data_IF_679447288637
#
_entry.id   IF_679447288637
#
_cell.length_a   1.000
_cell.length_b   1.000
_cell.length_c   1.000
_cell.angle_alpha   90.00
_cell.angle_beta   90.00
_cell.angle_gamma   90.00
#
_symmetry.space_group_name_H-M   'P 1'
#
loop_
_entity.id
_entity.type
_entity.pdbx_description
1 polymer ?
#
# COMPACT_ATOMS: atom_id res chain seq x y z
N UNK A 1 -13.06 30.39 16.76
CA UNK A 1 -12.11 29.67 16.31
C UNK A 1 -11.51 30.37 15.09
N UNK A 2 -10.23 29.50 14.73
CA UNK A 2 -9.64 30.05 13.53
C UNK A 2 -9.82 29.84 12.48
N UNK A 3 -10.02 28.44 12.54
CA UNK A 3 -10.78 27.36 11.50
C UNK A 3 -11.61 27.10 11.47
N UNK A 4 -12.45 26.15 10.14
CA UNK A 4 -13.46 25.21 10.32
C UNK A 4 -13.28 24.30 10.56
N UNK A 5 -11.72 23.54 10.12
CA UNK A 5 -11.68 22.05 10.18
C UNK A 5 -10.14 22.55 10.66
N UNK A 6 -9.94 21.52 11.08
CA UNK A 6 -8.32 20.95 11.94
C UNK A 6 -8.15 19.84 11.10
N UNK A 7 -7.38 19.63 10.32
CA UNK A 7 -6.85 17.79 9.55
C UNK A 7 -5.67 17.76 10.12
N UNK A 8 -5.73 16.48 10.72
CA UNK A 8 -4.57 15.89 11.55
C UNK A 8 -4.05 14.76 10.53
N UNK A 9 -2.95 14.75 10.18
CA UNK A 9 -2.53 13.94 9.09
C UNK A 9 -2.36 14.61 7.58
N UNK A 10 -1.01 14.38 7.13
CA UNK A 10 -1.18 14.90 5.78
C UNK A 10 -0.90 13.88 4.76
N UNK A 11 -1.31 12.63 5.13
CA UNK A 11 -1.49 11.50 4.21
C UNK A 11 -3.08 11.93 3.10
N UNK A 12 -2.96 10.96 2.10
CA UNK A 12 -4.27 11.32 0.81
C UNK A 12 -5.36 11.75 1.40
N UNK A 13 -6.20 11.28 2.16
CA UNK A 13 -7.53 11.01 2.97
C UNK A 13 -7.08 12.72 3.13
N UNK A 14 -6.15 13.62 4.34
CA UNK A 14 -6.52 15.05 4.92
C UNK A 14 -6.15 15.63 3.91
N UNK A 15 -5.28 15.57 2.99
CA UNK A 15 -4.83 16.65 2.28
C UNK A 15 -6.27 16.19 0.70
N UNK A 16 -6.74 15.22 0.40
CA UNK A 16 -8.22 15.40 -0.16
C UNK A 16 -9.29 16.09 0.86
N UNK A 17 -9.22 15.99 1.41
CA UNK A 17 -10.55 16.61 2.78
C UNK A 17 -10.51 18.05 2.61
N UNK A 18 -8.87 18.38 2.99
CA UNK A 18 -9.06 19.93 3.19
C UNK A 18 -8.82 20.49 1.70
N UNK A 19 -9.28 19.88 0.65
CA UNK A 19 -8.91 20.32 -1.27
C UNK A 19 -10.16 20.60 -0.88
N UNK A 20 -11.40 19.47 -0.42
CA UNK A 20 -12.55 19.82 -0.66
C UNK A 20 -13.14 20.81 0.11
N UNK A 21 -12.60 21.01 0.89
CA UNK A 21 -12.66 21.65 2.71
C UNK A 21 -12.66 23.17 1.72
N UNK A 22 -11.57 23.66 1.58
CA UNK A 22 -11.48 24.73 0.62
C UNK A 22 -12.79 25.10 -1.11
N UNK A 23 -12.56 24.15 -1.37
CA UNK A 23 -13.40 24.43 -2.59
C UNK A 23 -14.86 25.23 -2.42
N UNK A 24 -15.17 24.68 -0.86
CA UNK A 24 -16.59 25.16 -0.46
C UNK A 24 -16.74 25.91 0.85
N UNK A 25 -15.11 26.83 0.49
CA UNK A 25 -15.07 27.77 1.12
C UNK A 25 -14.33 28.18 2.47
N UNK A 26 -14.15 26.50 3.17
CA UNK A 26 -13.75 26.22 4.35
C UNK A 26 -12.73 26.70 4.78
N UNK A 27 -12.15 27.17 5.79
CA UNK A 27 -10.70 27.13 6.24
C UNK A 27 -9.70 26.20 6.72
N UNK A 28 -9.41 25.62 6.64
CA UNK A 28 -8.37 24.51 6.98
C UNK A 28 -7.24 24.68 7.68
N UNK A 29 -6.86 24.12 8.70
CA UNK A 29 -5.46 24.27 9.10
C UNK A 29 -5.10 22.64 9.07
N UNK A 30 -4.00 22.24 8.24
CA UNK A 30 -3.17 20.45 8.02
C UNK A 30 -2.34 20.56 8.85
N UNK A 31 -2.11 19.52 9.84
CA UNK A 31 -1.20 19.18 10.61
C UNK A 31 -0.44 17.89 10.31
N UNK A 32 1.10 17.53 10.17
CA UNK A 32 1.45 16.43 10.72
C UNK A 32 2.95 16.58 11.54
N UNK A 33 3.16 15.79 12.26
CA UNK A 33 4.20 15.60 13.16
C UNK A 33 5.02 15.15 12.91
N UNK A 34 5.06 14.17 11.08
CA UNK A 34 6.56 14.40 10.54
C UNK A 34 6.66 15.93 9.99
N UNK A 35 8.57 16.06 9.72
CA UNK A 35 9.05 16.97 9.05
C UNK A 35 8.19 17.29 7.74
N UNK A 36 7.70 16.68 6.90
CA UNK A 36 7.20 16.36 5.57
C UNK A 36 5.66 16.63 5.08
N UNK A 37 5.21 16.47 4.56
CA UNK A 37 3.57 16.57 4.44
C UNK A 37 3.34 15.66 3.19
N UNK A 38 2.51 14.43 2.96
CA UNK A 38 2.53 13.82 1.54
C UNK A 38 1.98 12.15 2.59
N UNK A 39 2.28 11.93 3.88
CA UNK A 39 2.27 11.17 4.61
C UNK A 39 3.06 9.70 4.26
N UNK A 40 2.53 8.76 3.80
CA UNK A 40 3.52 7.25 3.39
C UNK A 40 3.38 7.41 1.61
N UNK A 41 2.66 8.61 0.83
CA UNK A 41 3.10 8.53 -0.26
C UNK A 41 4.25 9.59 -0.63
N UNK A 42 5.03 10.44 0.16
CA UNK A 42 5.65 11.62 0.23
C UNK A 42 7.24 10.94 -0.67
N UNK A 43 7.73 11.40 -1.91
CA UNK A 43 9.20 11.38 -2.01
C UNK A 43 10.16 12.14 -1.86
N UNK A 44 11.19 11.80 -1.14
CA UNK A 44 12.68 12.29 -1.43
C UNK A 44 13.76 12.21 -2.61
N UNK A 45 13.92 13.54 -2.97
CA UNK A 45 14.67 13.81 -3.67
C UNK A 45 16.09 13.43 -3.98
N UNK A 46 16.40 12.26 -4.53
CA UNK A 46 18.14 12.24 -4.19
C UNK A 46 18.54 11.66 -5.84
N UNK A 47 19.84 12.31 -5.68
CA UNK A 47 20.65 12.04 -7.08
C UNK A 47 19.49 12.59 -8.24
N UNK A 48 18.64 13.26 -8.08
CA UNK A 48 17.43 14.02 -9.11
C UNK A 48 16.30 12.73 -9.42
N UNK A 49 16.52 11.86 -8.23
CA UNK A 49 15.33 10.36 -8.50
C UNK A 49 14.03 10.69 -7.25
N UNK A 50 12.71 10.68 -7.73
CA UNK A 50 12.27 10.31 -6.25
C UNK A 50 11.98 9.23 -5.72
N UNK A 51 12.46 9.30 -4.78
CA UNK A 51 12.47 7.95 -3.79
C UNK A 51 11.60 7.87 -3.00
N UNK A 52 10.40 6.54 -3.21
CA UNK A 52 9.16 6.44 -2.51
C UNK A 52 9.79 5.67 -0.73
N UNK A 53 9.62 6.95 -0.26
CA UNK A 53 10.53 7.05 1.16
C UNK A 53 10.05 5.85 2.03
N UNK A 54 8.50 5.66 2.04
CA UNK A 54 8.25 4.93 2.76
C UNK A 54 6.69 3.29 2.09
N UNK A 55 8.43 3.12 0.63
CA UNK A 55 7.45 1.78 0.03
C UNK A 55 7.07 2.53 -1.27
N UNK A 56 7.14 1.26 -1.97
CA UNK A 56 6.54 1.60 -3.55
C UNK A 56 4.93 2.46 -3.44
N UNK A 57 4.56 2.95 -4.22
CA UNK A 57 3.59 3.26 -4.34
C UNK A 57 3.31 3.34 -5.62
N UNK A 58 2.29 2.67 -5.85
CA UNK A 58 1.61 2.83 -7.71
C UNK A 58 0.20 3.07 -7.27
N UNK A 59 -0.24 4.37 -8.06
CA UNK A 59 -1.74 5.03 -8.76
C UNK A 59 -2.29 3.65 -8.89
N UNK A 60 -3.27 3.23 -8.92
CA UNK A 60 -4.34 2.33 -9.91
C UNK A 60 -5.71 2.43 -9.67
N UNK A 61 -6.60 2.26 -10.25
CA UNK A 61 -7.80 2.38 -10.20
C UNK A 61 -8.65 2.04 -11.40
N UNK A 62 -10.46 1.67 -11.13
CA UNK A 62 -10.88 1.73 -12.10
C UNK A 62 -12.51 2.77 -12.34
N UNK A 63 -12.13 3.46 -11.52
CA UNK A 63 -13.03 4.72 -10.87
C UNK A 63 -12.38 5.93 -12.10
N UNK A 64 -12.98 6.28 -13.07
CA UNK A 64 -12.53 6.81 -13.67
C UNK A 64 -13.39 8.68 -13.25
N UNK A 65 -14.02 8.80 -12.51
CA UNK A 65 -14.01 10.14 -11.51
C UNK A 65 -12.67 10.30 -10.74
N UNK A 66 -12.01 9.24 -10.31
CA UNK A 66 -10.95 9.42 -9.12
C UNK A 66 -9.75 9.60 -10.21
N UNK A 67 -9.80 9.08 -11.17
CA UNK A 67 -8.47 9.27 -12.47
C UNK A 67 -8.57 10.55 -12.51
N UNK A 68 -9.34 10.84 -12.74
CA UNK A 68 -9.55 11.99 -13.97
C UNK A 68 -9.38 13.39 -12.65
N UNK A 69 -10.22 13.20 -11.72
CA UNK A 69 -9.88 14.32 -10.32
C UNK A 69 -8.59 14.42 -10.30
N UNK A 70 -7.55 13.25 -9.67
CA UNK A 70 -5.91 13.30 -9.60
C UNK A 70 -5.50 14.02 -10.83
N UNK A 71 -5.83 13.84 -12.00
CA UNK A 71 -4.68 13.93 -13.36
C UNK A 71 -5.56 15.48 -13.51
N UNK A 72 -6.58 16.03 -12.84
CA UNK A 72 -6.37 17.28 -12.98
C UNK A 72 -5.77 18.15 -11.68
N UNK A 73 -5.39 17.30 -11.36
CA UNK A 73 -3.98 18.30 -9.85
C UNK A 73 -2.97 18.06 -10.84
N UNK A 74 -2.54 16.83 -11.10
CA UNK A 74 -0.84 16.94 -11.67
C UNK A 74 -1.48 15.84 -12.43
N UNK A 75 -0.43 15.96 -14.20
CA UNK A 75 -0.74 14.74 -14.94
C UNK A 75 -0.03 13.42 -14.50
N UNK A 76 -0.15 12.74 -14.42
CA UNK A 76 0.09 10.54 -14.33
C UNK A 76 0.64 10.52 -15.46
N UNK A 77 1.66 9.51 -15.52
CA UNK A 77 2.74 8.99 -16.27
C UNK A 77 2.25 7.82 -16.89
N UNK A 78 3.17 7.01 -17.76
CA UNK A 78 2.57 5.90 -18.33
C UNK A 78 3.17 4.68 -17.51
N UNK A 79 3.26 4.33 -16.12
CA UNK A 79 4.04 3.30 -15.72
C UNK A 79 3.15 2.17 -15.59
N UNK A 80 3.32 1.24 -15.98
CA UNK A 80 2.73 -0.05 -15.77
C UNK A 80 3.44 -0.73 -14.71
N UNK A 81 2.81 -1.33 -13.50
CA UNK A 81 3.58 -2.31 -12.94
C UNK A 81 3.36 -3.66 -12.94
N UNK A 82 4.93 -3.95 -13.30
CA UNK A 82 5.03 -5.46 -14.26
C UNK A 82 6.44 -5.85 -12.90
N UNK A 83 5.87 -6.20 -11.53
CA UNK A 83 7.02 -7.02 -10.84
C UNK A 83 7.50 -8.49 -11.36
N UNK A 84 8.83 -8.70 -10.56
CA UNK A 84 9.24 -10.11 -10.95
C UNK A 84 9.75 -10.31 -9.45
N UNK A 85 9.14 -12.05 -9.33
CA UNK A 85 9.74 -12.29 -8.37
C UNK A 85 11.16 -13.30 -8.82
N UNK A 86 12.22 -12.91 -7.54
CA UNK A 86 13.56 -14.03 -7.71
C UNK A 86 13.18 -14.81 -6.47
N UNK A 87 13.44 -16.08 -7.45
CA UNK A 87 13.60 -17.74 -6.55
C UNK A 87 14.99 -18.42 -6.32
N UNK A 88 15.62 -18.34 -5.73
CA UNK A 88 17.00 -19.39 -6.06
C UNK A 88 18.00 -18.88 -7.41
N UNK A 89 17.70 -17.42 -7.62
CA UNK A 89 18.39 -16.74 -8.98
C UNK A 89 17.38 -16.75 -9.95
N UNK A 90 16.21 -17.67 -9.83
CA UNK A 90 15.90 -17.63 -11.09
C UNK A 90 14.75 -16.52 -11.27
N UNK A 91 14.22 -15.86 -12.01
CA UNK A 91 13.40 -14.39 -12.33
C UNK A 91 11.98 -15.30 -12.79
N UNK A 92 10.83 -14.95 -12.20
CA UNK A 92 9.66 -14.99 -12.69
C UNK A 92 8.58 -13.73 -12.87
N UNK A 93 8.13 -14.01 -13.65
CA UNK A 93 6.54 -12.67 -14.12
C UNK A 93 5.85 -12.59 -13.05
N UNK A 94 5.06 -11.45 -12.80
CA UNK A 94 4.05 -12.02 -11.81
C UNK A 94 3.21 -10.96 -12.93
N UNK A 95 1.62 -10.70 -12.29
CA UNK A 95 1.04 -11.77 -11.50
C UNK A 95 0.86 -13.51 -11.95
N UNK A 96 0.74 -14.18 -11.49
CA UNK A 96 0.71 -15.46 -12.22
C UNK A 96 0.06 -15.64 -13.46
N UNK A 97 1.03 -15.78 -14.30
CA UNK A 97 0.24 -15.45 -16.26
C UNK A 97 1.38 -16.37 -16.87
N UNK A 98 0.79 -16.14 -18.31
CA UNK A 98 1.63 -17.38 -19.40
C UNK A 98 3.26 -17.24 -19.01
N UNK A 99 3.44 -16.04 -18.72
CA UNK A 99 4.95 -15.87 -18.82
C UNK A 99 5.01 -16.45 -17.63
N UNK A 100 4.83 -16.79 -16.49
CA UNK A 100 5.06 -17.13 -15.58
C UNK A 100 5.31 -18.82 -15.45
N UNK A 101 3.74 -19.20 -15.97
CA UNK A 101 3.85 -20.55 -16.47
C UNK A 101 4.95 -21.52 -17.02
N UNK A 102 5.30 -20.58 -18.32
CA UNK A 102 6.34 -20.66 -19.41
C UNK A 102 7.80 -20.95 -18.46
N UNK A 103 7.93 -19.83 -17.95
CA UNK A 103 9.15 -20.15 -16.91
C UNK A 103 9.92 -21.25 -15.96
N UNK A 104 8.11 -21.60 -15.17
CA UNK A 104 8.16 -22.56 -14.51
C UNK A 104 7.55 -23.88 -14.95
N UNK A 105 7.74 -23.99 -16.42
CA UNK A 105 7.49 -25.36 -16.28
C UNK A 105 7.39 -25.15 -18.42
N UNK A 106 7.45 -24.31 -18.85
CA UNK A 106 8.43 -24.66 -19.99
C UNK A 106 6.62 -24.80 -21.50
N UNK A 107 5.44 -24.37 -20.36
CA UNK A 107 4.24 -24.30 -21.33
C UNK A 107 4.19 -23.23 -22.27
N UNK A 108 3.43 -23.76 -23.33
CA UNK A 108 3.07 -22.28 -24.39
C UNK A 108 2.06 -21.99 -24.44
N UNK A 109 1.32 -23.10 -23.75
CA UNK A 109 -0.63 -22.70 -24.72
C UNK A 109 -1.15 -22.76 -22.76
N UNK A 110 -2.56 -22.30 -23.23
CA UNK A 110 -3.44 -22.43 -21.77
C UNK A 110 -3.89 -23.68 -21.27
N UNK A 111 -4.25 -24.57 -22.40
CA UNK A 111 -4.49 -25.70 -22.35
C UNK A 111 -3.63 -26.47 -21.67
N UNK A 112 -2.46 -26.33 -21.57
CA UNK A 112 -0.92 -26.97 -21.16
C UNK A 112 -0.45 -26.48 -19.74
N UNK A 113 -1.02 -25.20 -19.63
CA UNK A 113 -0.90 -24.40 -18.21
C UNK A 113 -1.82 -25.18 -17.20
N UNK A 114 -3.19 -25.14 -17.83
CA UNK A 114 -4.42 -25.07 -17.07
C UNK A 114 -3.92 -27.02 -16.66
N UNK A 115 -3.84 -27.89 -17.70
CA UNK A 115 -3.40 -29.40 -17.17
C UNK A 115 -2.43 -29.21 -16.09
N UNK A 116 -1.28 -28.60 -16.27
CA UNK A 116 -0.24 -28.58 -15.18
C UNK A 116 -0.50 -27.93 -13.35
N UNK A 117 -1.17 -27.20 -13.71
CA UNK A 117 -1.79 -26.54 -12.78
C UNK A 117 -2.85 -27.61 -11.55
N UNK A 118 -3.96 -28.47 -12.75
CA UNK A 118 -4.82 -29.42 -12.17
C UNK A 118 -3.92 -30.32 -11.74
N UNK A 119 -2.51 -30.60 -12.04
CA UNK A 119 -1.79 -31.68 -12.14
C UNK A 119 -1.07 -31.27 -10.34
N UNK A 120 -1.13 -30.29 -10.42
CA UNK A 120 -0.03 -29.79 -8.89
C UNK A 120 -1.15 -29.90 -8.18
N UNK A 121 -2.24 -29.35 -8.26
CA UNK A 121 -3.46 -29.09 -7.26
C UNK A 121 -3.99 -30.25 -6.62
N UNK A 122 -4.23 -31.15 -7.47
CA UNK A 122 -5.04 -32.34 -7.24
C UNK A 122 -4.85 -33.21 -5.66
N UNK A 123 -3.64 -33.14 -5.43
CA UNK A 123 -3.24 -34.11 -3.85
C UNK A 123 -3.71 -32.83 -3.18
N UNK A 124 -3.65 -31.42 -2.59
CA UNK A 124 -3.73 -30.61 -1.75
C UNK A 124 -5.84 -30.92 -1.76
N UNK A 125 -6.37 -30.79 -3.02
CA UNK A 125 -8.11 -30.86 -3.27
C UNK A 125 -8.33 -32.19 -2.59
N UNK A 126 -7.78 -33.11 -2.73
CA UNK A 126 -7.98 -34.57 -2.43
C UNK A 126 -7.95 -34.60 -0.75
N UNK A 127 -6.85 -34.49 -0.42
CA UNK A 127 -6.94 -33.93 1.12
C UNK A 127 -8.03 -33.35 1.78
N UNK A 128 -8.28 -32.28 0.89
CA UNK A 128 -9.19 -31.42 1.81
C UNK A 128 -10.88 -32.30 2.44
N UNK A 129 -10.31 -33.40 1.53
CA UNK A 129 -11.92 -34.21 1.25
C UNK A 129 -13.32 -33.50 1.49
N UNK A 130 -13.40 -32.75 0.56
CA UNK A 130 -15.10 -31.46 0.34
C UNK A 130 -15.00 -30.64 1.23
N UNK A 131 -13.63 -30.46 2.46
CA UNK A 131 -13.89 -29.51 3.73
C UNK A 131 -13.54 -27.86 2.78
N UNK A 132 -13.41 -26.95 3.07
CA UNK A 132 -12.65 -25.67 3.23
C UNK A 132 -11.32 -25.68 3.82
N UNK A 133 -10.37 -24.82 2.71
CA UNK A 133 -8.80 -24.83 3.63
C UNK A 133 -9.15 -23.94 4.98
N UNK A 134 -8.66 -24.70 5.89
CA UNK A 134 -8.68 -23.95 7.17
C UNK A 134 -7.16 -22.51 7.14
N UNK A 135 -6.50 -22.94 6.55
CA UNK A 135 -5.28 -22.02 6.79
C UNK A 135 -4.91 -21.50 5.30
N UNK A 136 -3.95 -20.16 5.00
CA UNK A 136 -3.58 -20.03 3.99
C UNK A 136 -2.45 -21.27 3.30
N UNK A 137 -2.00 -21.92 3.97
CA UNK A 137 -1.11 -23.25 3.27
C UNK A 137 -2.11 -24.11 2.54
N UNK A 138 -3.11 -24.30 2.99
CA UNK A 138 -4.34 -25.35 2.62
C UNK A 138 -4.88 -24.54 1.05
N UNK A 139 -4.80 -23.67 1.09
CA UNK A 139 -5.73 -22.29 0.46
C UNK A 139 -4.82 -21.94 -1.27
N UNK A 140 -3.35 -21.83 -0.60
CA UNK A 140 -3.01 -21.75 -1.69
C UNK A 140 -2.66 -23.11 -2.68
N UNK A 141 -2.37 -23.99 -1.58
CA UNK A 141 -1.68 -25.14 -2.55
C UNK A 141 -3.51 -25.84 -3.56
N UNK A 142 -4.50 -25.74 -2.78
CA UNK A 142 -5.76 -25.95 -3.58
C UNK A 142 -5.98 -25.01 -4.78
N UNK A 143 -5.58 -23.50 -4.68
CA UNK A 143 -5.37 -22.71 -5.87
C UNK A 143 -4.45 -22.82 -6.93
N UNK A 144 -2.91 -22.93 -6.44
CA UNK A 144 -2.36 -22.82 -7.63
C UNK A 144 -1.58 -24.00 -7.85
N UNK A 145 -1.59 -25.07 -6.76
CA UNK A 145 -0.28 -26.22 -6.66
C UNK A 145 0.60 -26.09 -6.28
N UNK A 146 2.00 -27.09 -5.91
CA UNK A 146 2.93 -27.18 -4.99
C UNK A 146 4.11 -25.80 -5.49
N UNK A 147 4.02 -25.80 -6.44
CA UNK A 147 5.11 -25.36 -7.23
C UNK A 147 5.07 -23.82 -7.11
N UNK A 148 4.13 -23.44 -7.91
CA UNK A 148 3.74 -22.10 -7.47
C UNK A 148 3.94 -21.43 -5.67
N UNK A 149 3.07 -22.30 -5.12
CA UNK A 149 3.40 -22.42 -3.62
C UNK A 149 4.49 -22.13 -2.76
N UNK A 150 5.41 -23.16 -3.46
CA UNK A 150 6.69 -23.25 -2.59
C UNK A 150 7.73 -22.32 -3.59
N UNK A 151 7.46 -21.44 -4.46
CA UNK A 151 8.88 -20.76 -5.41
C UNK A 151 7.83 -19.15 -4.89
N UNK A 152 6.99 -18.76 -5.06
CA UNK A 152 6.56 -17.90 -5.19
C UNK A 152 5.66 -17.57 -4.34
N UNK A 153 4.94 -17.96 -3.21
CA UNK A 153 3.78 -17.27 -2.34
C UNK A 153 4.45 -17.85 -0.65
N UNK A 154 5.04 -18.71 -0.06
CA UNK A 154 5.17 -19.51 0.89
C UNK A 154 6.09 -18.98 1.62
N UNK A 155 7.43 -18.68 1.41
CA UNK A 155 8.59 -17.66 1.52
C UNK A 155 8.31 -16.14 1.82
N UNK A 156 7.76 -15.79 0.50
CA UNK A 156 6.96 -14.27 0.72
C UNK A 156 6.26 -14.02 2.31
N UNK A 157 5.37 -14.68 1.58
CA UNK A 157 4.14 -14.34 2.70
C UNK A 157 4.59 -14.67 3.97
N UNK A 158 5.30 -15.74 4.65
CA UNK A 158 6.05 -15.97 5.67
C UNK A 158 6.96 -14.93 6.47
N UNK A 159 7.70 -14.32 5.66
CA UNK A 159 8.58 -13.08 5.97
C UNK A 159 7.35 -11.71 6.15
N UNK A 160 6.40 -11.56 5.07
CA UNK A 160 5.85 -10.60 5.52
C UNK A 160 4.82 -10.80 6.46
N UNK A 161 4.51 -11.93 6.72
CA UNK A 161 3.65 -12.29 8.11
C UNK A 161 4.57 -12.23 9.50
N UNK A 162 5.88 -12.61 9.50
CA UNK A 162 6.66 -13.15 10.57
C UNK A 162 5.33 -14.71 11.07
N UNK A 163 5.41 -15.49 10.36
CA UNK A 163 4.30 -16.88 10.95
C UNK A 163 4.53 -17.29 9.44
N UNK A 164 4.24 -19.15 9.80
CA UNK A 164 4.15 -19.95 8.66
C UNK A 164 2.84 -19.96 8.29
N UNK A 165 2.76 -20.20 7.31
CA UNK A 165 1.28 -20.59 6.28
C UNK A 165 0.22 -20.94 7.04
N UNK A 166 0.74 -22.27 7.01
CA UNK A 166 -0.14 -23.17 7.72
C UNK A 166 -0.76 -22.43 9.37
N UNK A 167 -0.37 -21.55 10.08
CA UNK A 167 -0.86 -20.70 10.79
C UNK A 167 -1.98 -18.74 10.62
N UNK A 168 -1.80 -19.24 8.89
CA UNK A 168 -2.31 -18.16 8.95
C UNK A 168 -3.59 -18.43 8.17
N UNK A 169 -4.72 -17.20 8.25
CA UNK A 169 -5.92 -17.64 8.19
C UNK A 169 -6.40 -17.61 6.43
N UNK A 170 -6.75 -18.41 6.28
CA UNK A 170 -7.03 -18.81 4.78
C UNK A 170 -7.60 -17.12 3.73
N UNK A 171 -8.04 -16.57 4.64
CA UNK A 171 -8.62 -15.57 4.24
C UNK A 171 -7.89 -14.56 3.52
N UNK A 172 -6.81 -14.27 4.03
CA UNK A 172 -5.39 -13.72 3.49
C UNK A 172 -5.24 -13.98 1.62
N UNK A 173 -5.60 -14.91 1.03
CA UNK A 173 -5.53 -15.83 -0.02
C UNK A 173 -6.65 -16.11 -0.82
N UNK A 174 -7.57 -15.40 -0.26
CA UNK A 174 -9.09 -15.79 -0.68
C UNK A 174 -8.95 -16.27 -2.57
N UNK A 175 -7.98 -15.42 -3.00
CA UNK A 175 -8.09 -15.32 -4.61
C UNK A 175 -6.74 -15.05 -5.01
N UNK A 176 -6.48 -16.06 -5.68
CA UNK A 176 -4.60 -15.94 -6.12
C UNK A 176 -5.31 -15.78 -8.22
N UNK A 177 -5.48 -15.15 -8.85
CA UNK A 177 -5.51 -15.03 -9.97
C UNK A 177 -4.27 -15.47 -10.87
N UNK A 178 -4.93 -16.41 -11.04
CA UNK A 178 -3.99 -17.30 -12.43
C UNK A 178 -4.83 -16.42 -13.91
N UNK A 179 -3.55 -16.38 -14.86
CA UNK A 179 -3.97 -15.84 -16.10
C UNK A 179 -3.30 -16.54 -17.23
N UNK A 180 -4.33 -17.12 -17.89
CA UNK A 180 -4.13 -17.92 -19.17
C UNK A 180 -4.04 -17.13 -20.61
N UNK A 181 -3.41 -15.66 -20.04
CA UNK A 181 -2.64 -14.74 -20.94
C UNK A 181 -1.27 -14.38 -20.93
N UNK A 182 -0.59 -13.80 -21.91
CA UNK A 182 0.72 -13.22 -22.02
C UNK A 182 0.68 -11.69 -21.26
N UNK A 183 0.06 -11.73 -20.18
CA UNK A 183 -0.24 -9.91 -19.49
C UNK A 183 0.86 -10.10 -18.02
N UNK A 184 1.55 -8.85 -18.19
CA UNK A 184 2.64 -8.78 -17.15
C UNK A 184 2.13 -7.31 -16.30
N UNK A 185 0.74 -7.44 -16.18
CA UNK A 185 0.38 -6.49 -15.43
C UNK A 185 -0.32 -6.14 -14.34
N UNK A 186 0.23 -5.87 -13.56
CA UNK A 186 -0.44 -6.18 -11.95
C UNK A 186 -1.52 -6.43 -11.99
N UNK A 187 -1.81 -4.91 -11.81
CA UNK A 187 -3.09 -4.61 -11.57
C UNK A 187 -4.53 -4.81 -12.80
N UNK A 188 -5.56 -5.48 -12.37
CA UNK A 188 -6.61 -5.61 -13.54
C UNK A 188 -7.34 -4.29 -13.63
N UNK A 189 -7.08 -3.18 -13.27
CA UNK A 189 -7.48 -1.69 -13.36
C UNK A 189 -7.34 -0.96 -14.26
N UNK A 190 -8.25 -0.21 -15.18
CA UNK A 190 -8.45 0.56 -16.48
C UNK A 190 -7.44 1.90 -16.57
N UNK A 191 -6.85 2.67 -15.06
CA UNK A 191 -6.16 3.22 -15.12
C UNK A 191 -4.97 3.15 -14.17
N UNK A 192 -3.64 3.32 -14.28
CA UNK A 192 -2.64 3.25 -13.41
C UNK A 192 -1.38 4.23 -14.01
N UNK A 193 -0.44 5.10 -13.05
CA UNK A 193 0.82 5.74 -13.57
C UNK A 193 0.79 6.39 -12.00
N UNK A 194 2.05 6.94 -12.44
CA UNK A 194 2.82 8.11 -11.30
C UNK A 194 2.91 9.24 -11.82
N UNK A 195 2.59 10.40 -10.55
CA UNK A 195 2.36 11.72 -10.51
C UNK A 195 4.02 12.01 -11.02
N UNK A 196 3.89 12.75 -12.57
CA UNK A 196 4.97 13.10 -12.90
C UNK A 196 5.18 14.89 -11.90
N UNK A 197 6.48 13.77 -11.68
CA UNK A 197 7.53 14.63 -10.96
C UNK A 197 7.39 14.23 -9.49
N UNK A 198 6.90 13.22 -9.58
CA UNK A 198 6.43 12.26 -7.89
C UNK A 198 5.35 12.87 -7.40
N UNK A 199 5.53 12.07 -6.14
CA UNK A 199 3.66 12.51 -5.47
C UNK A 199 3.66 14.07 -4.98
N UNK A 200 5.19 14.58 -3.95
CA UNK A 200 4.68 15.59 -3.35
C UNK A 200 4.08 16.88 -4.47
N UNK A 201 4.09 16.44 -6.54
CA UNK A 201 3.59 17.40 -6.78
C UNK A 201 1.94 17.53 -6.81
N UNK A 202 1.45 16.15 -6.40
CA UNK A 202 -0.32 16.01 -6.41
C UNK A 202 -0.70 15.93 -4.75
N UNK A 203 0.29 16.01 -4.05
CA UNK A 203 0.21 16.62 -2.23
C UNK A 203 0.39 18.13 -2.38
N UNK A 204 1.32 18.98 -2.67
CA UNK A 204 1.65 20.34 -2.95
C UNK A 204 0.13 21.02 -4.07
N UNK A 205 -0.37 20.68 -5.25
CA UNK A 205 -1.49 20.64 -5.79
C UNK A 205 -2.57 20.54 -4.91
N UNK A 206 -3.37 19.24 -4.01
CA UNK A 206 -4.23 19.19 -2.86
C UNK A 206 -3.95 20.39 -2.03
N UNK A 207 -2.55 20.37 -1.72
CA UNK A 207 -2.53 21.67 -0.40
C UNK A 207 -2.48 23.27 -1.11
N UNK A 208 -2.68 23.27 -2.45
CA UNK A 208 -2.55 24.60 -2.95
C UNK A 208 -3.29 25.81 -2.29
N UNK A 209 -3.11 26.36 -1.66
CA UNK A 209 -4.07 27.87 -0.49
C UNK A 209 -4.27 27.36 1.32
N UNK A 210 -4.01 26.13 1.61
CA UNK A 210 -4.35 25.70 2.67
C UNK A 210 -2.91 25.56 3.15
N UNK A 211 -3.43 26.35 5.09
CA UNK A 211 -2.06 26.42 5.58
C UNK A 211 -1.99 24.78 5.98
N UNK A 212 -0.66 24.67 6.64
CA UNK A 212 -0.10 23.57 7.30
C UNK A 212 0.98 24.32 7.97
N UNK A 213 1.08 22.80 8.86
CA UNK A 213 2.33 22.50 10.02
C UNK A 213 2.98 21.75 9.91
N UNK A 214 4.17 21.16 10.09
CA UNK A 214 4.97 19.89 10.03
C UNK A 214 5.20 20.06 11.29
N UNK A 215 6.22 19.04 11.78
CA UNK A 215 6.60 18.98 13.28
C UNK A 215 5.63 19.30 14.48
N UNK A 216 4.57 18.98 14.06
CA UNK A 216 2.98 19.35 14.72
C UNK A 216 2.37 18.01 15.22
N UNK A 217 3.20 17.58 16.02
CA UNK A 217 2.20 16.79 17.27
C UNK A 217 1.20 17.01 17.62
N UNK A 218 -0.02 16.42 17.32
CA UNK A 218 -1.47 16.50 17.66
C UNK A 218 -1.34 16.17 19.26
N UNK A 219 -0.97 15.47 19.65
CA UNK A 219 -1.01 14.65 20.78
C UNK A 219 0.05 15.49 21.94
N UNK A 220 0.90 16.08 21.30
CA UNK A 220 1.75 16.87 22.37
C UNK A 220 0.87 18.38 22.92
N UNK A 221 0.17 18.52 22.20
CA UNK A 221 -0.73 19.87 21.51
C UNK A 221 -2.08 19.84 21.89
N UNK A 222 -2.77 18.86 22.08
CA UNK A 222 -3.96 18.23 21.78
C UNK A 222 -5.19 19.33 22.46
N UNK A 223 -5.17 19.92 23.36
CA UNK A 223 -6.58 20.97 24.10
C UNK A 223 -5.60 22.18 23.15
N UNK A 224 -4.87 22.78 22.98
CA UNK A 224 -4.37 24.06 22.44
C UNK A 224 -5.28 23.81 20.96
N UNK A 225 -4.53 22.68 20.21
CA UNK A 225 -5.35 22.06 18.79
C UNK A 225 -6.75 22.03 18.72
N UNK A 226 -7.52 21.48 19.68
CA UNK A 226 -8.71 21.09 19.40
C UNK A 226 -9.68 23.28 19.68
N UNK A 227 -9.05 23.45 20.32
CA UNK A 227 -9.62 25.21 20.05
C UNK A 227 -9.50 26.11 19.11
N UNK A 228 -8.72 25.36 18.13
CA UNK A 228 -8.18 26.12 16.64
C UNK A 228 -9.28 26.10 16.27
N UNK A 229 -10.48 24.61 16.08
CA UNK A 229 -11.12 24.84 14.68
C UNK A 229 -12.20 24.34 15.60
N UNK A 230 -13.42 24.41 14.89
CA UNK A 230 -15.06 23.55 15.25
C UNK A 230 -14.65 22.67 15.06
N UNK A 231 -13.97 21.74 14.23
CA UNK A 231 -14.30 20.32 13.31
C UNK A 231 -12.71 19.90 13.07
N UNK A 232 -12.51 19.08 13.94
CA UNK A 232 -11.45 17.96 13.35
C UNK A 232 -11.25 16.62 12.21
N UNK A 233 -11.08 16.57 11.71
CA UNK A 233 -10.49 15.75 10.72
C UNK A 233 -8.98 14.46 10.98
N UNK A 234 -9.38 13.76 11.74
CA UNK A 234 -8.53 12.22 12.24
C UNK A 234 -8.11 11.40 11.58
N UNK A 235 -6.55 11.41 11.10
CA UNK A 235 -6.44 10.22 10.47
C UNK A 235 -5.60 9.65 11.10
N UNK A 236 -4.81 9.79 11.92
CA UNK A 236 -4.27 8.85 12.89
C UNK A 236 -4.78 7.55 13.39
N UNK A 237 -3.73 7.12 14.40
CA UNK A 237 -4.34 5.44 14.92
C UNK A 237 -5.74 5.90 15.94
N UNK A 238 -6.79 5.07 15.73
CA UNK A 238 -7.96 5.06 16.50
C UNK A 238 -7.73 5.16 17.84
N UNK A 239 -7.18 4.31 18.36
CA UNK A 239 -6.85 3.67 19.57
C UNK A 239 -6.17 4.35 20.61
N UNK A 240 -4.93 5.44 19.60
CA UNK A 240 -4.27 6.30 20.22
C UNK A 240 -4.99 7.59 20.92
N UNK A 241 -6.22 8.03 19.60
CA UNK A 241 -6.70 8.88 20.15
C UNK A 241 -7.68 8.79 21.14
N UNK A 242 -8.35 7.55 21.64
CA UNK A 242 -8.79 7.32 22.90
C UNK A 242 -8.08 6.84 23.46
N UNK A 243 -6.46 7.41 24.15
CA UNK A 243 -5.65 7.17 25.16
C UNK A 243 -5.47 5.24 25.45
N UNK A 244 -5.70 4.61 24.31
CA UNK A 244 -5.25 2.68 24.05
C UNK A 244 -6.56 2.32 25.20
N UNK A 245 -7.26 3.32 25.77
CA UNK A 245 -8.40 2.61 26.71
C UNK A 245 -8.84 1.27 27.07
N UNK A 246 -9.07 0.53 25.72
CA UNK A 246 -9.32 -0.76 25.37
C UNK A 246 -8.54 -1.58 25.05
N UNK A 247 -6.66 -0.86 24.67
CA UNK A 247 -5.80 -1.52 24.50
C UNK A 247 -5.36 -1.38 22.81
N UNK A 248 -3.89 -1.60 22.73
CA UNK A 248 -3.22 -1.61 21.34
C UNK A 248 -4.28 -2.34 20.32
N UNK A 249 -4.52 -1.40 19.16
CA UNK A 249 -4.69 -2.19 17.86
C UNK A 249 -3.42 -2.85 17.16
N UNK A 250 -3.21 -4.15 16.76
CA UNK A 250 -1.52 -4.28 15.92
C UNK A 250 -1.73 -4.34 14.57
N UNK A 251 -0.39 -3.59 14.13
CA UNK A 251 -0.24 -3.50 13.14
C UNK A 251 0.98 -4.37 12.71
N UNK A 252 1.18 -4.21 11.09
CA UNK A 252 2.67 -4.64 10.75
C UNK A 252 3.12 -3.80 10.37
N UNK A 253 4.48 -3.30 10.24
CA UNK A 253 5.34 -2.25 9.96
C UNK A 253 6.45 -2.78 8.86
N UNK A 254 7.15 -2.19 8.11
CA UNK A 254 7.86 -2.01 7.43
C UNK A 254 9.24 -1.07 7.62
N UNK A 255 10.37 -1.70 7.54
CA UNK A 255 11.52 -0.82 7.60
C UNK A 255 11.93 -0.75 6.00
N UNK A 256 12.96 0.01 5.87
CA UNK A 256 13.91 0.33 4.68
C UNK A 256 15.69 0.70 4.75
N UNK A 257 16.01 -0.34 4.07
CA UNK A 257 17.43 0.02 3.96
C UNK A 257 17.80 0.60 2.77
N UNK A 258 18.09 1.54 2.53
CA UNK A 258 18.17 2.56 1.20
C UNK A 258 19.95 2.93 0.67
N UNK A 259 20.23 2.88 -0.54
CA UNK A 259 21.58 2.84 -1.14
C UNK A 259 21.54 3.31 -2.54
N UNK A 260 22.26 3.99 -2.69
CA UNK A 260 22.69 4.81 -3.87
C UNK A 260 23.66 3.70 -4.73
N UNK A 261 23.28 3.07 -5.80
CA UNK A 261 24.54 2.70 -6.37
C UNK A 261 25.13 3.60 -7.71
N UNK A 262 26.21 3.39 -8.22
CA UNK A 262 27.01 4.21 -8.65
C UNK A 262 26.70 3.30 -10.43
N UNK A 263 25.78 3.18 -11.14
CA UNK A 263 25.33 2.59 -12.13
C UNK A 263 23.81 2.88 -12.44
N UNK A 264 23.45 3.26 -13.80
CA UNK A 264 22.40 3.71 -14.28
C UNK A 264 21.51 2.99 -14.20
N UNK A 265 21.33 1.39 -14.37
CA UNK A 265 20.50 0.66 -14.30
C UNK A 265 20.55 -0.48 -13.32
N UNK A 266 20.21 -0.81 -12.04
CA UNK A 266 20.74 -1.97 -11.33
C UNK A 266 20.07 -3.14 -11.65
N UNK A 267 18.66 -2.97 -11.33
CA UNK A 267 17.84 -4.53 -11.67
C UNK A 267 16.79 -4.43 -12.53
N UNK A 268 17.19 -3.36 -13.70
CA UNK A 268 16.53 -3.61 -14.68
C UNK A 268 14.62 -3.50 -15.07
N UNK A 269 14.63 -3.35 -13.71
CA UNK A 269 12.69 -2.88 -13.00
C UNK A 269 12.42 -2.20 -11.73
N UNK A 270 11.24 -1.88 -11.32
CA UNK A 270 11.39 -0.92 -10.71
C UNK A 270 11.00 -1.87 -9.02
N UNK A 271 10.36 -3.33 -8.89
CA UNK A 271 9.85 -3.74 -7.66
C UNK A 271 10.38 -5.30 -8.56
N UNK A 272 11.64 -5.66 -7.75
CA UNK A 272 11.97 -7.45 -7.52
C UNK A 272 11.41 -7.56 -6.40
N UNK A 273 10.68 -8.85 -5.87
CA UNK A 273 9.94 -9.27 -4.55
C UNK A 273 11.07 -10.57 -4.53
N UNK A 274 11.56 -10.55 -3.67
CA UNK A 274 12.28 -12.00 -3.53
C UNK A 274 11.65 -12.85 -2.42
N UNK A 275 11.36 -13.95 -2.87
CA UNK A 275 10.54 -14.92 -2.47
C UNK A 275 10.86 -16.06 -1.45
N UNK A 276 12.46 -16.27 -1.65
CA UNK A 276 13.30 -17.02 -0.73
C UNK A 276 12.92 -16.51 0.78
N UNK A 277 12.61 -17.86 1.44
CA UNK A 277 12.55 -17.36 3.17
C UNK A 277 13.98 -17.20 3.78
N UNK A 278 15.17 -17.45 2.95
CA UNK A 278 16.67 -17.23 3.25
C UNK A 278 17.02 -15.67 3.34
N UNK A 279 16.48 -15.30 2.36
CA UNK A 279 16.81 -13.31 1.66
C UNK A 279 15.95 -12.98 3.23
N UNK A 280 16.30 -11.83 4.03
CA UNK A 280 15.89 -11.32 5.07
C UNK A 280 14.61 -9.91 4.25
N UNK A 281 14.77 -9.48 3.77
CA UNK A 281 13.67 -8.77 2.42
C UNK A 281 12.93 -9.33 1.80
N UNK A 282 11.65 -8.54 1.82
CA UNK A 282 11.03 -9.00 0.97
C UNK A 282 10.88 -8.72 -0.41
N UNK A 283 11.17 -7.46 -1.18
CA UNK A 283 11.65 -6.77 -2.13
C UNK A 283 12.54 -5.59 -2.51
N UNK A 284 13.03 -5.60 -3.57
CA UNK A 284 13.88 -4.29 -3.68
C UNK A 284 13.06 -3.47 -4.53
N UNK A 285 13.41 -2.11 -4.34
CA UNK A 285 12.55 -1.22 -5.23
C UNK A 285 13.62 -0.23 -5.59
N UNK A 286 13.87 -0.03 -7.32
CA UNK A 286 14.62 0.70 -8.10
C UNK A 286 13.71 1.99 -8.37
N UNK A 287 14.04 2.90 -7.75
CA UNK A 287 13.22 4.30 -7.36
C UNK A 287 12.98 4.75 -9.26
N UNK A 288 14.29 4.83 -9.85
CA UNK A 288 13.79 5.60 -10.91
C UNK A 288 12.99 5.09 -12.09
N UNK A 289 13.07 3.61 -12.13
CA UNK A 289 12.04 2.95 -13.17
C UNK A 289 10.50 3.18 -12.95
N UNK A 290 10.21 3.89 -11.59
CA UNK A 290 8.91 4.79 -11.24
C UNK A 290 8.49 6.03 -12.75
N UNK A 291 9.43 6.89 -13.13
CA UNK A 291 9.59 7.96 -13.79
C UNK A 291 10.33 7.95 -15.17
N UNK A 292 11.16 7.48 -15.22
CA UNK A 292 12.27 7.22 -15.98
C UNK A 292 11.60 5.86 -17.14
N UNK A 293 11.77 6.18 -18.31
CA UNK A 293 11.98 5.04 -19.08
C UNK A 293 12.84 4.81 -20.69
N UNK A 294 13.20 4.01 -21.31
CA UNK A 294 14.10 3.58 -22.18
C UNK A 294 15.51 4.08 -22.15
N UNK A 295 15.76 5.44 -22.59
CA UNK A 295 16.83 6.24 -22.70
C UNK A 295 16.99 6.93 -21.10
N UNK A 296 16.24 7.30 -20.89
CA UNK A 296 16.01 8.20 -19.50
C UNK A 296 16.69 7.79 -18.67
N UNK A 297 16.95 6.62 -18.33
CA UNK A 297 17.37 5.59 -17.20
C UNK A 297 18.45 5.30 -17.20
N UNK A 298 19.62 5.54 -18.80
CA UNK A 298 21.05 4.95 -18.45
C UNK A 298 21.13 6.90 -18.87
N UNK A 299 20.77 7.85 -18.81
CA UNK A 299 21.05 9.79 -18.52
C UNK A 299 21.04 10.13 -17.71
N UNK A 300 20.54 8.93 -16.32
CA UNK A 300 20.73 9.42 -15.19
C UNK A 300 21.86 8.09 -14.09
N UNK A 301 23.25 8.43 -14.38
CA UNK A 301 24.02 7.67 -14.17
C UNK A 301 24.13 6.74 -12.94
N UNK A 302 23.17 7.43 -12.20
CA UNK A 302 23.32 6.66 -10.40
C UNK A 302 21.81 5.89 -10.42
N UNK A 303 21.85 5.26 -9.13
CA UNK A 303 20.44 4.97 -9.13
C UNK A 303 19.72 4.82 -7.55
N UNK A 304 18.92 4.67 -7.18
CA UNK A 304 18.34 4.42 -5.93
C UNK A 304 17.56 3.42 -5.44
N UNK A 305 18.40 2.46 -4.73
CA UNK A 305 17.51 1.14 -4.40
C UNK A 305 17.03 1.00 -2.88
N UNK A 306 15.83 0.63 -2.64
CA UNK A 306 15.58 0.17 -0.98
C UNK A 306 15.30 -1.44 -1.32
N UNK A 307 15.80 -1.80 0.30
CA UNK A 307 15.46 -3.14 0.11
C UNK A 307 14.54 -2.94 1.70
N UNK A 308 13.52 -3.50 1.40
CA UNK A 308 11.99 -3.11 2.11
C UNK A 308 11.96 -4.65 2.93
N UNK A 309 12.03 -4.68 4.44
CA UNK A 309 11.58 -5.63 5.62
C UNK A 309 10.69 -5.37 6.07
N UNK A 310 9.68 -6.88 6.70
CA UNK A 310 8.55 -6.62 7.23
C UNK A 310 8.59 -6.99 8.42
N UNK A 311 8.64 -6.41 9.07
CA UNK A 311 8.52 -6.31 11.21
C UNK A 311 6.78 -6.60 11.72
N UNK A 312 6.64 -7.09 12.37
CA UNK A 312 5.70 -6.84 13.56
C UNK A 312 6.47 -5.73 14.18
N UNK A 313 4.77 -4.48 14.02
CA UNK A 313 4.77 -3.38 14.92
C UNK A 313 5.05 -3.11 16.27
N UNK A 314 5.23 -2.63 16.54
CA UNK A 314 5.49 -2.21 18.43
C UNK A 314 5.49 -0.41 18.44
N UNK A 315 4.99 -0.10 20.06
CA UNK A 315 4.56 1.03 20.24
C UNK A 315 5.85 2.27 19.66
N UNK A 316 5.81 3.31 19.23
CA UNK A 316 7.07 4.13 18.85
C UNK A 316 7.32 4.15 17.05
N UNK A 317 7.02 2.47 16.38
CA UNK A 317 7.21 2.64 15.06
C UNK A 317 6.26 2.97 14.39
N UNK A 318 6.49 3.18 12.88
CA UNK A 318 4.91 3.93 12.42
C UNK A 318 4.25 2.59 11.60
N UNK A 319 2.96 2.56 11.77
CA UNK A 319 1.67 1.67 11.49
C UNK A 319 1.74 1.83 9.89
N UNK A 320 1.93 0.57 9.14
CA UNK A 320 1.61 0.41 7.77
C UNK A 320 0.06 -0.45 7.66
N UNK A 321 0.15 -1.39 7.91
CA UNK A 321 -1.18 -2.54 7.91
C UNK A 321 -1.72 -2.81 8.75
N UNK A 322 -3.14 -2.86 9.52
CA UNK A 322 -3.61 -3.45 10.13
C UNK A 322 -3.87 -4.66 10.15
N UNK A 323 -3.78 -5.59 11.29
CA UNK A 323 -4.06 -6.62 11.39
C UNK A 323 -5.26 -7.09 11.40
N UNK A 324 -6.09 -7.50 10.65
CA UNK A 324 -7.62 -7.61 10.53
C UNK A 324 -8.18 -9.45 10.92
N UNK A 325 -7.86 -9.70 11.84
CA UNK A 325 -7.81 -10.85 12.64
C UNK A 325 -9.14 -10.50 13.65
N UNK A 326 -10.15 -11.77 14.15
CA UNK A 326 -11.12 -11.69 15.22
C UNK A 326 -10.91 -10.77 16.41
N UNK A 327 -9.38 -10.96 16.69
CA UNK A 327 -9.41 -10.06 18.14
C UNK A 327 -9.06 -8.71 17.79
N UNK A 328 -8.36 -8.05 17.12
CA UNK A 328 -8.68 -6.87 16.39
C UNK A 328 -9.70 -6.15 16.14
N UNK A 329 -10.26 -7.20 15.40
CA UNK A 329 -11.74 -6.75 14.43
C UNK A 329 -12.92 -6.28 15.60
N UNK A 330 -12.44 -7.13 16.55
CA UNK A 330 -13.32 -6.86 18.21
C UNK A 330 -13.09 -6.03 18.45
N UNK A 331 -11.86 -5.64 18.82
CA UNK A 331 -10.96 -4.39 19.87
C UNK A 331 -11.58 -3.09 18.79
N UNK A 332 -11.17 -3.36 17.52
CA UNK A 332 -11.64 -2.00 16.84
C UNK A 332 -13.23 -1.08 16.93
N UNK A 333 -14.07 -2.44 16.89
CA UNK A 333 -15.35 -1.77 17.41
C UNK A 333 -15.80 -1.33 18.18
N UNK A 334 -15.08 -1.47 19.71
CA UNK A 334 -15.34 -0.93 20.59
C UNK A 334 -15.04 0.49 20.54
N UNK A 335 -13.32 0.79 19.82
CA UNK A 335 -13.31 2.19 19.40
C UNK A 335 -14.23 2.80 18.73
N UNK A 336 -14.73 2.18 17.63
CA UNK A 336 -15.59 3.20 16.60
C UNK A 336 -17.04 3.29 17.43
N UNK A 337 -17.74 2.52 18.02
CA UNK A 337 -18.55 2.55 19.05
C UNK A 337 -18.31 4.15 19.72
N UNK A 338 -17.29 4.23 20.34
CA UNK A 338 -16.81 5.38 20.80
C UNK A 338 -16.65 6.87 19.42
N UNK A 339 -16.23 6.40 18.48
CA UNK A 339 -16.22 7.26 17.37
C UNK A 339 -17.50 7.88 16.97
N UNK A 340 -18.10 6.87 16.59
CA UNK A 340 -19.22 6.92 16.51
C UNK A 340 -20.64 8.06 16.82
N UNK A 341 -19.84 8.38 18.16
CA UNK A 341 -20.38 9.00 19.58
C UNK A 341 -20.13 10.44 19.11
N UNK A 342 -18.78 10.75 18.41
CA UNK A 342 -18.06 11.96 18.30
C UNK A 342 -19.14 13.37 17.34
N UNK A 343 -19.53 14.06 17.67
CA UNK A 343 -20.14 15.28 17.20
C UNK A 343 -19.40 15.85 16.42
N UNK A 344 -18.32 16.56 16.30
CA UNK A 344 -16.78 16.77 16.40
C UNK A 344 -15.51 16.82 15.58
N UNK A 345 -15.31 14.99 15.42
CA UNK A 345 -14.85 14.50 15.34
C UNK A 345 -14.92 13.72 13.87
N UNK A 346 -14.27 13.82 12.66
CA UNK A 346 -14.20 12.84 11.80
C UNK A 346 -13.12 12.15 11.47
N UNK A 347 -13.28 10.81 12.10
CA UNK A 347 -12.05 9.62 11.32
C UNK A 347 -12.05 9.31 10.15
N UNK A 348 -10.99 9.15 9.47
CA UNK A 348 -11.07 8.96 7.97
C UNK A 348 -9.63 8.58 7.90
N UNK A 349 -9.45 7.66 6.94
CA UNK A 349 -8.44 6.91 6.72
C UNK A 349 -7.69 5.56 6.90
N UNK A 350 -6.65 4.72 6.44
CA UNK A 350 -6.31 3.59 6.73
C UNK A 350 -6.06 3.74 8.70
N UNK A 351 -5.85 4.40 9.26
CA UNK A 351 -5.48 4.15 10.50
C UNK A 351 -6.67 4.63 11.47
N UNK A 352 -7.58 5.70 11.19
CA UNK A 352 -8.36 5.68 12.14
C UNK A 352 -9.31 5.10 11.51
N UNK A 353 -9.95 4.34 10.45
CA UNK A 353 -10.94 3.15 10.46
C UNK A 353 -10.14 1.45 10.40
N UNK A 354 -9.12 1.85 10.73
CA UNK A 354 -8.08 0.17 11.05
C UNK A 354 -8.65 -0.61 9.72
N UNK A 355 -8.45 -0.22 8.57
CA UNK A 355 -8.95 -0.54 7.27
C UNK A 355 -7.52 -0.42 6.48
N UNK A 356 -7.20 -1.73 5.68
CA UNK A 356 -6.84 -1.24 4.58
C UNK A 356 -6.85 -0.66 3.54
N UNK A 357 -6.23 -0.12 2.69
CA UNK A 357 -6.93 0.96 1.65
C UNK A 357 -5.64 1.43 0.52
N UNK A 358 -5.93 1.00 -0.80
CA UNK A 358 -5.17 1.79 -1.56
C UNK A 358 -5.49 3.17 -1.72
N UNK A 359 -4.37 3.37 -2.43
CA UNK A 359 -4.50 5.23 -2.45
C UNK A 359 -6.11 5.76 -3.23
N UNK A 360 -6.11 5.01 -4.62
CA UNK A 360 -7.74 5.18 -4.91
C UNK A 360 -9.05 5.73 -3.93
N UNK A 361 -8.95 4.09 -3.30
CA UNK A 361 -10.04 3.96 -2.30
C UNK A 361 -10.16 5.35 -1.21
N UNK A 362 -9.27 5.68 -0.59
CA UNK A 362 -9.34 6.36 0.16
C UNK A 362 -9.79 8.16 -0.17
N UNK A 363 -9.11 8.52 -1.81
CA UNK A 363 -9.71 9.69 -2.36
C UNK A 363 -10.75 9.60 -2.21
N UNK A 364 -11.34 8.03 -2.82
CA UNK A 364 -13.00 8.07 -3.36
C UNK A 364 -13.62 8.28 -2.36
N UNK A 365 -12.98 7.98 -1.11
CA UNK A 365 -13.85 7.93 0.92
C UNK A 365 -14.65 9.37 0.53
N UNK A 366 -13.31 10.59 0.66
CA UNK A 366 -13.52 11.78 0.87
C UNK A 366 -14.35 12.26 -0.27
N UNK A 367 -14.04 11.85 -1.83
CA UNK A 367 -15.02 12.71 -2.66
C UNK A 367 -16.55 12.04 -2.61
N UNK A 368 -16.48 11.10 -1.73
CA UNK A 368 -18.40 10.58 -1.53
C UNK A 368 -18.87 11.69 0.03
N UNK A 369 -17.89 12.09 0.95
CA UNK A 369 -18.03 13.05 2.05
C UNK A 369 -18.47 13.98 1.62
N UNK A 370 -18.00 14.73 0.42
CA UNK A 370 -17.48 16.24 0.30
C UNK A 370 -19.02 17.00 0.18
N UNK A 371 -20.30 16.56 -0.09
CA UNK A 371 -21.41 17.20 0.55
C UNK A 371 -21.63 17.70 1.85
N UNK A 372 -21.02 16.97 2.60
CA UNK A 372 -21.37 16.68 4.09
C UNK A 372 -20.37 17.53 4.65
N UNK A 373 -18.89 18.25 4.22
CA UNK A 373 -18.03 18.89 4.76
C UNK A 373 -18.24 20.67 4.44
#
# INVERSE_FOLDING_TARGET
MKYDFLVIGSGLFGVTFAHFAKQVGKKCLVIDKRSQLGGNVYCENIEGINVHKYGAHIFHTSNKVVWDFVNSIVPFNRYTNCPVASYKGKLYNLPFNMNTFYQMWGVTTPEAAKAKIEEQRAEAIAALQGREPSNLEEQALSLVGRDIYEALIKGYTEKQWGRCCAELPAFIIRRLPLRFVFDNNYFNDSYQGIPVGGYNKLIDGLLDGVETRVNCDFFAHRSELMELAEKVAFTGQIDEFYDFRFGHLDFRTVSFEQEIKDTPNWQGNAVVNYTDREIPYTRIIEHKHFEMFGQAVYDCSKTVVSKEYSTEWKPGMEPYYPVNDTKNNELYQKYKALADQEEKIIFGGRLAEYKYYDMAPVIEQVMKMRNNI
#
